data_IF_977471693289
#
_entry.id   IF_977471693289
#
_cell.length_a   1.000
_cell.length_b   1.000
_cell.length_c   1.000
_cell.angle_alpha   90.00
_cell.angle_beta   90.00
_cell.angle_gamma   90.00
#
_symmetry.space_group_name_H-M   'P 1'
#
loop_
_entity.id
_entity.type
_entity.pdbx_description
1 polymer ?
#
# COMPACT_ATOMS: atom_id res chain seq x y z
N UNK A 1 16.32 -0.87 -12.51
CA UNK A 1 14.56 -0.37 -11.78
C UNK A 1 14.68 -0.92 -10.82
N UNK A 2 13.92 0.06 -9.88
CA UNK A 2 14.09 -0.20 -8.36
C UNK A 2 13.55 -1.66 -7.80
N UNK A 3 14.45 -2.67 -6.90
CA UNK A 3 13.93 -3.54 -6.50
C UNK A 3 12.34 -3.66 -6.29
N UNK A 4 12.22 -2.26 -5.24
CA UNK A 4 11.17 -1.63 -5.20
C UNK A 4 9.35 -2.11 -5.81
N UNK A 5 9.78 -1.22 -6.96
CA UNK A 5 9.07 -1.47 -8.28
C UNK A 5 8.71 -2.83 -8.55
N UNK A 6 9.79 -3.52 -9.28
CA UNK A 6 9.76 -5.08 -9.34
C UNK A 6 8.97 -5.98 -8.51
N UNK A 7 8.80 -5.73 -7.09
CA UNK A 7 8.70 -6.26 -5.57
C UNK A 7 6.79 -5.93 -5.72
N UNK A 8 5.99 -4.79 -6.20
CA UNK A 8 4.63 -3.67 -6.43
C UNK A 8 4.48 -4.51 -7.53
N UNK A 9 4.86 -4.55 -8.83
CA UNK A 9 4.64 -5.19 -9.52
C UNK A 9 3.93 -6.98 -9.40
N UNK A 10 4.68 -7.55 -9.07
CA UNK A 10 4.68 -8.83 -8.51
C UNK A 10 3.41 -9.07 -7.41
N UNK A 11 3.64 -8.19 -6.72
CA UNK A 11 2.13 -8.18 -5.57
C UNK A 11 1.28 -7.58 -5.92
N UNK A 12 1.02 -6.77 -7.18
CA UNK A 12 -0.32 -6.61 -7.50
C UNK A 12 -1.04 -7.78 -8.11
N UNK A 13 -0.48 -8.76 -8.77
CA UNK A 13 -1.46 -9.94 -8.86
C UNK A 13 -1.28 -10.73 -7.63
N UNK A 14 -1.61 -10.94 -6.70
CA UNK A 14 -2.19 -10.69 -5.50
C UNK A 14 -4.01 -10.03 -4.89
N UNK A 15 -3.68 -9.16 -5.70
CA UNK A 15 -5.18 -8.48 -5.46
C UNK A 15 -6.35 -9.44 -5.50
N UNK A 16 -7.16 -9.23 -5.00
CA UNK A 16 -8.63 -9.51 -4.85
C UNK A 16 -9.60 -8.56 -5.37
N UNK A 17 -9.39 -8.04 -6.24
CA UNK A 17 -10.47 -7.11 -6.76
C UNK A 17 -11.58 -7.32 -8.32
N UNK A 18 -12.02 -8.84 -7.76
CA UNK A 18 -13.40 -9.28 -9.15
C UNK A 18 -14.27 -8.47 -9.23
N UNK A 19 -14.81 -7.05 -8.75
CA UNK A 19 -15.85 -6.40 -8.67
C UNK A 19 -15.13 -5.56 -9.54
N UNK A 20 -14.54 -4.28 -9.46
CA UNK A 20 -13.57 -3.09 -10.32
C UNK A 20 -12.69 -3.19 -10.88
N UNK A 21 -12.55 -4.75 -11.06
CA UNK A 21 -10.98 -5.04 -11.47
C UNK A 21 -9.97 -4.18 -11.25
N UNK A 22 -9.80 -3.37 -10.79
CA UNK A 22 -8.40 -2.04 -10.21
C UNK A 22 -7.80 -3.12 -9.44
N UNK A 23 -6.49 -2.82 -9.81
CA UNK A 23 -5.48 -3.66 -8.96
C UNK A 23 -5.03 -2.61 -8.08
N UNK A 24 -4.54 -2.80 -6.58
CA UNK A 24 -3.53 -2.29 -5.73
C UNK A 24 -2.80 -2.61 -5.15
N UNK A 25 -1.40 -2.18 -5.04
CA UNK A 25 -0.31 -2.79 -4.29
C UNK A 25 0.20 -1.86 -3.39
N UNK A 26 0.79 -2.37 -1.98
CA UNK A 26 1.21 -1.45 -1.63
C UNK A 26 2.39 -2.26 -0.40
N UNK A 27 3.77 -1.60 -0.28
CA UNK A 27 4.63 -1.95 0.47
C UNK A 27 5.26 -0.98 1.54
N UNK A 28 5.34 -0.92 2.79
CA UNK A 28 5.56 -0.17 3.94
C UNK A 28 7.18 -0.61 4.64
N UNK A 29 8.04 0.18 5.02
CA UNK A 29 9.20 -0.12 5.13
C UNK A 29 9.26 0.79 6.72
N UNK A 30 9.76 0.25 7.68
CA UNK A 30 9.93 0.83 9.09
C UNK A 30 11.84 1.26 8.17
N UNK A 31 12.23 2.22 9.39
CA UNK A 31 13.95 2.94 9.51
C UNK A 31 14.63 1.64 9.50
N UNK A 32 14.18 0.21 9.74
CA UNK A 32 15.24 -0.67 10.02
C UNK A 32 15.37 -1.68 8.82
N UNK A 33 14.24 -1.09 7.48
CA UNK A 33 14.20 -1.66 6.50
C UNK A 33 13.56 -3.02 6.26
N UNK A 34 12.83 -3.28 7.45
CA UNK A 34 11.47 -3.91 7.47
C UNK A 34 10.80 -4.14 6.66
N UNK A 35 10.09 -4.66 5.57
CA UNK A 35 9.18 -4.40 4.42
C UNK A 35 7.93 -5.41 5.24
N UNK A 36 6.43 -4.61 4.97
CA UNK A 36 5.49 -5.33 5.27
C UNK A 36 4.61 -5.14 3.72
N UNK A 37 3.99 -6.28 3.58
CA UNK A 37 3.16 -6.13 2.01
C UNK A 37 1.64 -6.10 2.09
N UNK A 38 0.85 -5.42 1.13
CA UNK A 38 -0.58 -5.53 1.17
C UNK A 38 -0.53 -5.15 -0.22
N UNK A 39 -2.30 -5.60 -0.35
CA UNK A 39 -3.20 -5.43 -1.69
C UNK A 39 -4.27 -5.04 -1.56
N UNK A 40 -5.58 -4.61 -2.30
CA UNK A 40 -6.33 -4.20 -2.46
C UNK A 40 -7.18 -5.77 -2.34
N UNK A 41 -8.53 -5.94 -1.24
CA UNK A 41 -9.41 -6.92 -1.19
C UNK A 41 -10.54 -6.96 -1.38
N UNK A 42 -11.23 -6.68 -2.03
CA UNK A 42 -12.64 -6.49 -2.28
C UNK A 42 -13.77 -7.72 -1.75
N UNK A 43 -14.87 -7.12 -1.84
CA UNK A 43 -15.82 -8.10 -0.92
C UNK A 43 -17.65 -7.20 -1.65
N UNK A 44 -18.54 -8.82 -2.20
CA UNK A 44 -19.52 -8.05 -2.59
C UNK A 44 -20.27 -6.93 -1.89
N UNK A 45 -20.43 -7.35 -0.62
CA UNK A 45 -21.37 -6.18 0.31
C UNK A 45 -19.92 -4.89 0.49
N UNK A 46 -20.41 -3.61 -0.34
CA UNK A 46 -19.51 -2.56 0.23
C UNK A 46 -19.94 -1.41 0.82
N UNK A 47 -19.08 -1.06 1.93
CA UNK A 47 -17.47 -0.99 1.87
C UNK A 47 -16.83 -2.23 2.76
N UNK A 48 -17.52 -3.06 2.82
CA UNK A 48 -16.49 -4.08 3.93
C UNK A 48 -14.81 -4.50 2.70
N UNK A 49 -14.46 -4.19 1.78
CA UNK A 49 -13.32 -4.56 1.39
C UNK A 49 -12.05 -3.76 1.57
N UNK A 50 -11.03 -3.71 1.51
CA UNK A 50 -9.89 -3.08 2.36
C UNK A 50 -8.89 -2.96 1.13
N UNK A 51 -8.41 -1.46 0.79
CA UNK A 51 -7.62 -0.76 0.30
C UNK A 51 -6.11 -1.44 0.31
N UNK A 52 -5.38 -1.50 -0.35
CA UNK A 52 -3.99 -1.77 -0.48
C UNK A 52 -3.21 -1.34 0.70
N UNK A 53 -3.17 0.41 0.99
CA UNK A 53 -2.73 1.19 1.72
C UNK A 53 -2.69 -0.24 3.19
N UNK A 54 -4.24 0.08 3.24
CA UNK A 54 -4.30 -0.34 5.45
C UNK A 54 -3.94 -1.86 5.17
N UNK A 55 -4.42 -2.78 3.75
CA UNK A 55 -4.38 -3.51 3.95
C UNK A 55 -2.52 -3.86 4.78
N UNK A 56 -1.67 -3.50 3.92
CA UNK A 56 -0.14 -3.05 4.13
C UNK A 56 0.02 -2.53 5.59
N UNK A 57 -0.64 -1.74 6.10
CA UNK A 57 -0.26 -0.66 7.29
C UNK A 57 -0.98 -1.80 8.45
N UNK A 58 -2.28 -1.92 8.58
CA UNK A 58 -2.69 -2.64 9.67
C UNK A 58 -2.04 -4.25 9.44
N UNK A 59 -1.63 -5.19 8.47
CA UNK A 59 -0.78 -6.11 8.51
C UNK A 59 0.43 -5.96 9.12
N UNK A 60 1.09 -4.80 8.94
CA UNK A 60 2.34 -4.60 9.61
C UNK A 60 2.60 -4.51 11.05
N UNK A 61 1.14 -3.66 11.42
CA UNK A 61 0.84 -3.35 13.17
C UNK A 61 0.97 -4.35 13.76
N UNK A 62 0.02 -5.34 13.14
CA UNK A 62 -0.59 -6.97 13.50
C UNK A 62 0.78 -7.88 13.86
N UNK A 63 2.22 -7.63 12.53
CA UNK A 63 3.20 -8.36 12.72
C UNK A 63 4.52 -7.93 13.45
N UNK A 64 4.04 -6.65 14.37
CA UNK A 64 5.35 -6.38 15.37
C UNK A 64 5.74 -5.33 14.91
N UNK A 65 5.51 -4.28 14.12
CA UNK A 65 5.57 -3.35 13.83
C UNK A 65 5.44 -2.46 14.79
N UNK A 66 5.43 -0.86 15.12
CA UNK A 66 4.94 -0.52 16.04
C UNK A 66 4.19 0.89 15.66
N UNK A 67 3.23 1.50 16.04
CA UNK A 67 2.65 2.66 15.12
C UNK A 67 4.08 3.91 15.42
N UNK A 68 3.90 4.83 14.21
CA UNK A 68 5.14 5.79 14.46
C UNK A 68 6.43 5.07 13.68
N UNK A 69 6.80 3.94 13.72
CA UNK A 69 7.89 3.15 13.48
C UNK A 69 7.73 3.15 11.77
N UNK A 70 7.09 3.67 10.95
CA UNK A 70 6.93 3.31 9.37
C UNK A 70 6.88 4.27 8.75
N UNK A 71 8.59 4.92 7.92
CA UNK A 71 9.21 5.79 7.73
C UNK A 71 8.72 5.73 5.94
N UNK A 72 8.32 4.85 5.23
CA UNK A 72 7.75 5.15 3.85
C UNK A 72 6.34 4.28 3.75
N UNK A 73 5.82 4.50 2.78
CA UNK A 73 4.96 3.33 1.79
C UNK A 73 5.15 3.80 0.51
N UNK A 74 4.87 2.45 -0.02
CA UNK A 74 4.86 2.85 -1.84
C UNK A 74 3.38 2.52 -2.24
N UNK A 75 3.12 3.16 -3.40
CA UNK A 75 1.76 2.54 -3.71
C UNK A 75 2.25 2.28 -5.32
N UNK A 76 1.22 1.47 -5.56
CA UNK A 76 1.37 1.12 -7.24
C UNK A 76 -0.28 0.49 -7.99
N UNK A 77 -0.35 1.03 -8.38
CA UNK A 77 -1.95 -0.09 -9.69
C UNK A 77 -1.44 -0.43 -10.34
N UNK A 78 -3.04 -0.86 -11.06
CA UNK A 78 -2.75 -1.43 -12.37
C UNK A 78 -2.57 -0.11 -13.28
N UNK A 79 -3.12 1.24 -13.25
CA UNK A 79 -3.15 2.46 -13.36
C UNK A 79 -1.87 3.08 -14.15
N UNK A 80 -1.77 3.23 -15.27
CA UNK A 80 -0.53 4.44 -16.22
C UNK A 80 0.00 4.74 -15.96
N UNK A 81 -0.79 5.76 -14.62
CA UNK A 81 -0.64 6.87 -13.65
C UNK A 81 -0.97 6.77 -12.19
N UNK A 82 -0.02 7.49 -11.53
CA UNK A 82 0.07 7.45 -10.23
C UNK A 82 -1.41 7.70 -9.46
N UNK A 83 -1.70 6.66 -8.35
CA UNK A 83 -3.32 7.51 -8.33
C UNK A 83 -2.95 7.53 -6.25
N UNK A 84 -3.49 8.87 -6.05
CA UNK A 84 -3.55 8.99 -4.71
C UNK A 84 -4.45 8.22 -3.50
N UNK A 85 -4.04 8.18 -2.52
CA UNK A 85 -4.46 7.28 -1.64
C UNK A 85 -6.13 7.61 -1.71
N UNK A 86 -7.06 6.97 -0.91
CA UNK A 86 -8.52 7.50 -0.13
C UNK A 86 -8.40 8.38 0.98
N UNK A 87 -9.33 9.09 1.24
CA UNK A 87 -9.14 9.46 2.60
C UNK A 87 -8.89 8.70 3.67
N UNK A 88 -9.72 7.24 3.49
CA UNK A 88 -9.68 6.41 4.35
C UNK A 88 -8.35 5.92 5.04
N UNK A 89 -7.45 5.78 4.07
CA UNK A 89 -6.16 5.19 3.91
C UNK A 89 -5.12 6.61 4.30
N UNK A 90 -5.10 7.79 4.45
CA UNK A 90 -4.82 8.87 4.68
C UNK A 90 -4.80 9.55 5.81
N UNK A 91 -6.12 8.84 6.75
CA UNK A 91 -6.10 8.96 8.02
C UNK A 91 -5.28 7.82 8.75
N UNK A 92 -5.61 6.49 8.55
CA UNK A 92 -4.71 5.53 8.91
C UNK A 92 -3.00 5.91 8.49
N UNK A 93 -2.96 6.44 7.69
CA UNK A 93 -1.30 6.76 7.47
C UNK A 93 -0.59 7.35 8.51
N UNK A 94 -1.39 9.02 9.17
CA UNK A 94 -1.70 9.97 10.12
C UNK A 94 -1.58 9.20 11.51
N UNK A 95 -1.69 8.07 11.92
CA UNK A 95 -2.19 7.97 12.82
C UNK A 95 -1.23 6.30 12.76
N UNK A 96 -0.48 5.88 11.67
CA UNK A 96 0.09 4.58 12.12
C UNK A 96 1.70 4.83 11.69
N UNK A 97 2.26 6.06 11.07
CA UNK A 97 3.25 6.40 10.39
C UNK A 97 4.27 7.31 10.67
N UNK A 98 5.35 7.30 10.55
CA UNK A 98 6.07 8.57 11.01
C UNK A 98 5.46 9.83 10.78
N UNK A 99 5.84 10.99 11.65
CA UNK A 99 4.95 12.37 11.19
C UNK A 99 5.79 12.70 9.57
N UNK A 100 6.65 12.58 9.45
CA UNK A 100 8.03 12.83 8.56
C UNK A 100 7.48 11.73 7.45
N UNK A 101 7.24 10.38 7.43
CA UNK A 101 7.33 9.49 6.34
C UNK A 101 6.42 9.72 5.44
N UNK A 102 7.44 9.33 4.13
CA UNK A 102 7.04 9.43 2.64
C UNK A 102 5.95 8.55 2.16
N UNK A 103 5.28 9.39 1.46
CA UNK A 103 4.17 8.60 0.59
C UNK A 103 4.51 8.57 -0.80
N UNK A 104 4.76 7.38 -1.25
CA UNK A 104 5.74 7.34 -2.61
C UNK A 104 4.70 6.28 -3.75
N UNK A 105 3.98 7.52 -4.36
CA UNK A 105 2.86 7.03 -5.30
C UNK A 105 4.17 6.38 -6.53
N UNK A 106 3.49 5.54 -7.37
CA UNK A 106 4.32 5.18 -8.33
C UNK A 106 3.48 4.73 -9.70
N UNK A 107 4.23 5.12 -10.72
CA UNK A 107 3.05 4.94 -12.01
C UNK A 107 3.83 3.54 -12.89
N UNK A 108 3.09 3.03 -13.73
CA UNK A 108 3.54 2.02 -14.55
C UNK A 108 4.62 1.87 -15.39
N UNK A 109 5.28 2.65 -15.26
CA UNK A 109 6.58 3.24 -16.13
C UNK A 109 7.85 3.29 -14.96
N UNK A 110 7.10 2.80 -13.62
CA UNK A 110 8.05 3.38 -12.73
C UNK A 110 8.91 4.46 -12.23
N UNK A 111 8.28 5.64 -12.48
CA UNK A 111 8.47 7.22 -12.33
C UNK A 111 7.71 7.12 -11.22
N UNK A 112 7.97 8.05 -9.95
CA UNK A 112 7.58 8.66 -8.59
C UNK A 112 6.94 9.95 -8.90
#
# INVERSE_FOLDING_TARGET
MNEIYNELKTLLEKSYSPYSKFKVASIVLDKGGKKFKGVNVENAAYPSGICAERSALFGAISHGFKPGSIDKIYIFSSSNEPIAPCLGCRQVMTELMDENALVILISNDGKK
#
